data_IF_994797023034
#
_entry.id   IF_994797023034
#
_cell.length_a   1.000
_cell.length_b   1.000
_cell.length_c   1.000
_cell.angle_alpha   90.00
_cell.angle_beta   90.00
_cell.angle_gamma   90.00
#
_symmetry.space_group_name_H-M   'P 1'
#
loop_
_entity.id
_entity.type
_entity.pdbx_description
1 polymer ?
#
# COMPACT_ATOMS: atom_id res chain seq x y z
N UNK A 1 -12.83 6.95 49.47
CA UNK A 1 -12.44 5.65 49.30
C UNK A 1 -13.47 5.08 48.18
N UNK A 2 -14.19 3.97 48.72
CA UNK A 2 -15.61 3.53 48.16
C UNK A 2 -15.46 3.88 46.64
N UNK A 3 -16.54 5.25 46.70
CA UNK A 3 -16.90 5.42 45.34
C UNK A 3 -16.00 6.03 44.23
N UNK A 4 -14.86 6.24 44.81
CA UNK A 4 -13.77 6.29 43.69
C UNK A 4 -13.35 5.43 43.19
N UNK A 5 -13.38 3.74 43.55
CA UNK A 5 -13.09 3.12 43.15
C UNK A 5 -14.71 1.45 41.98
N UNK A 6 -15.63 2.66 41.78
CA UNK A 6 -16.90 1.83 41.82
C UNK A 6 -16.66 2.81 39.99
N UNK A 7 -16.18 4.18 40.25
CA UNK A 7 -16.03 5.09 39.04
C UNK A 7 -15.01 4.68 38.11
N UNK A 8 -14.00 4.33 39.04
CA UNK A 8 -12.63 3.32 38.03
C UNK A 8 -12.73 2.13 37.27
N UNK A 9 -13.87 1.46 38.47
CA UNK A 9 -14.29 0.10 37.67
C UNK A 9 -15.67 0.00 36.92
N UNK A 10 -16.42 1.21 36.39
CA UNK A 10 -17.61 1.58 35.21
C UNK A 10 -16.56 1.91 34.04
N UNK A 11 -15.45 2.91 34.27
CA UNK A 11 -14.55 3.36 33.33
C UNK A 11 -13.68 2.45 32.79
N UNK A 12 -12.75 0.82 33.35
CA UNK A 12 -12.51 -0.13 32.21
C UNK A 12 -13.62 -0.94 32.11
N UNK A 13 -14.87 -0.92 32.56
CA UNK A 13 -15.49 -1.85 31.72
C UNK A 13 -16.21 -1.42 30.55
N UNK A 14 -16.23 -0.53 30.11
CA UNK A 14 -17.02 0.32 29.60
C UNK A 14 -16.13 0.36 28.21
N UNK A 15 -14.70 0.13 28.64
CA UNK A 15 -13.29 0.40 27.79
C UNK A 15 -13.52 -1.45 26.51
N UNK A 16 -13.85 -2.68 27.55
CA UNK A 16 -14.10 -3.93 26.67
C UNK A 16 -15.20 -3.78 25.65
N UNK A 17 -16.41 -3.34 26.08
CA UNK A 17 -17.74 -3.43 24.91
C UNK A 17 -17.37 -2.35 23.72
N UNK A 18 -16.50 -1.34 23.42
CA UNK A 18 -16.50 -1.04 22.38
C UNK A 18 -15.35 -1.71 21.17
N UNK A 19 -14.64 -3.07 21.83
CA UNK A 19 -13.92 -3.86 20.80
C UNK A 19 -14.66 -4.75 19.63
N UNK A 20 -16.48 -4.79 19.81
CA UNK A 20 -16.45 -5.52 18.99
C UNK A 20 -17.07 -4.94 17.75
N UNK A 21 -16.37 -4.60 16.55
CA UNK A 21 -16.50 -4.24 15.67
C UNK A 21 -16.86 -5.53 14.78
N UNK A 22 -18.38 -5.96 13.97
CA UNK A 22 -17.98 -6.92 13.44
C UNK A 22 -18.20 -6.48 12.22
N UNK A 23 -16.93 -6.71 11.42
CA UNK A 23 -16.02 -6.50 10.09
C UNK A 23 -17.30 -7.36 9.17
N UNK A 24 -17.82 -7.01 8.28
CA UNK A 24 -18.82 -7.85 7.51
C UNK A 24 -17.82 -9.03 6.77
N UNK A 25 -18.30 -9.86 6.89
CA UNK A 25 -17.62 -11.52 6.39
C UNK A 25 -17.17 -11.04 5.24
N UNK A 26 -15.54 -10.98 5.35
CA UNK A 26 -14.22 -10.61 4.45
C UNK A 26 -14.12 -11.60 3.74
N UNK A 27 -13.98 -11.39 2.14
CA UNK A 27 -14.49 -13.09 1.27
C UNK A 27 -13.04 -13.42 1.11
N UNK A 28 -12.79 -14.45 2.20
CA UNK A 28 -11.26 -15.09 1.91
C UNK A 28 -11.25 -16.04 0.82
N UNK A 29 -10.31 -15.73 0.00
CA UNK A 29 -10.23 -16.17 -1.40
C UNK A 29 -8.43 -17.23 -0.95
N UNK A 30 -7.75 -17.01 0.00
CA UNK A 30 -6.50 -18.45 0.24
C UNK A 30 -6.01 -17.99 1.86
N UNK A 31 -5.53 -18.75 2.52
CA UNK A 31 -5.39 -18.70 3.43
C UNK A 31 -3.76 -19.25 3.63
N UNK A 32 -2.74 -18.96 4.47
CA UNK A 32 -1.23 -19.34 4.54
C UNK A 32 -1.17 -19.23 6.52
N UNK A 33 -0.98 -20.21 7.08
CA UNK A 33 -0.53 -20.29 8.27
C UNK A 33 -1.28 -19.93 9.08
N UNK A 34 -1.69 -18.63 9.66
CA UNK A 34 -2.51 -18.12 10.75
C UNK A 34 -3.01 -16.59 9.57
N UNK A 35 -2.54 -16.75 8.60
CA UNK A 35 -2.93 -15.13 8.13
C UNK A 35 -4.14 -15.67 6.57
N UNK A 36 -4.45 -14.89 6.51
CA UNK A 36 -5.13 -14.89 5.62
C UNK A 36 -5.44 -13.91 4.41
N UNK A 37 -5.73 -14.32 3.17
CA UNK A 37 -5.93 -12.98 1.86
C UNK A 37 -7.43 -12.45 1.34
N UNK A 38 -7.71 -11.58 1.71
CA UNK A 38 -8.96 -10.86 1.41
C UNK A 38 -9.13 -11.10 -0.37
N UNK A 39 -10.68 -11.18 -0.87
CA UNK A 39 -11.16 -10.77 -1.61
C UNK A 39 -10.21 -9.55 -2.19
N UNK A 40 -10.60 -8.13 -1.38
CA UNK A 40 -10.63 -6.60 -1.99
C UNK A 40 -8.78 -6.67 -1.44
N UNK A 41 -8.34 -7.19 -0.60
CA UNK A 41 -6.68 -7.02 -0.99
C UNK A 41 -5.86 -7.80 -1.86
N UNK A 42 -6.78 -8.59 -2.13
CA UNK A 42 -6.46 -9.59 -3.73
C UNK A 42 -5.89 -8.69 -4.91
N UNK A 43 -7.48 -8.04 -4.88
CA UNK A 43 -7.68 -7.06 -6.04
C UNK A 43 -6.94 -5.71 -6.14
N UNK A 44 -6.84 -5.19 -5.23
CA UNK A 44 -5.73 -3.90 -4.28
C UNK A 44 -4.62 -4.29 -5.09
N UNK A 45 -4.07 -5.51 -4.74
CA UNK A 45 -2.97 -5.51 -4.70
C UNK A 45 -2.74 -5.97 -6.36
N UNK A 46 -3.67 -6.51 -7.12
CA UNK A 46 -4.00 -7.15 -8.35
C UNK A 46 -3.34 -5.46 -9.28
N UNK A 47 -4.28 -4.63 -9.07
CA UNK A 47 -4.72 -3.29 -9.33
C UNK A 47 -3.29 -2.77 -9.27
N UNK A 48 -2.41 -2.88 -8.39
CA UNK A 48 -1.36 -1.89 -8.28
C UNK A 48 -0.51 -2.94 -8.75
N UNK A 49 -0.41 -3.87 -9.25
CA UNK A 49 1.05 -4.57 -9.72
C UNK A 49 0.52 -4.17 -11.22
N UNK A 50 -0.36 -3.62 -11.72
CA UNK A 50 -0.64 -3.26 -13.23
C UNK A 50 -0.30 -2.11 -13.68
N UNK A 51 -0.04 -1.78 -14.98
CA UNK A 51 0.95 -1.08 -15.68
C UNK A 51 -0.54 -0.04 -16.17
N UNK A 52 -0.38 1.48 -16.34
CA UNK A 52 -1.67 2.38 -16.44
C UNK A 52 -2.50 1.91 -18.20
N UNK A 53 -2.01 0.86 -18.85
CA UNK A 53 -2.28 1.08 -19.93
C UNK A 53 -3.50 -0.31 -19.41
N UNK A 54 -3.14 -1.48 -18.81
CA UNK A 54 -3.16 -3.06 -18.47
C UNK A 54 -4.76 -2.29 -17.11
N UNK A 55 -4.79 -1.47 -16.35
CA UNK A 55 -5.77 -0.75 -15.64
C UNK A 55 -7.31 -0.99 -16.38
N UNK A 56 -6.90 -0.30 -17.66
CA UNK A 56 -8.17 -0.05 -18.12
C UNK A 56 -9.19 -1.29 -18.81
N UNK A 57 -7.93 -2.61 -18.35
CA UNK A 57 -8.26 -4.07 -18.91
C UNK A 57 -8.53 -5.30 -17.79
N UNK A 58 -8.30 -4.80 -16.94
CA UNK A 58 -8.45 -5.69 -14.90
C UNK A 58 -8.87 -6.41 -14.76
N UNK A 59 -9.97 -7.22 -16.14
CA UNK A 59 -11.64 -7.49 -15.23
C UNK A 59 -11.05 -9.66 -16.03
N UNK A 60 -10.37 -9.81 -16.07
CA UNK A 60 -10.19 -11.36 -16.33
C UNK A 60 -9.97 -12.06 -15.56
N UNK A 61 -11.33 -13.01 -14.86
CA UNK A 61 -11.16 -14.07 -13.97
C UNK A 61 -9.97 -14.90 -13.99
N UNK A 62 -9.28 -15.02 -15.17
CA UNK A 62 -8.09 -16.00 -15.14
C UNK A 62 -7.19 -15.61 -14.74
N UNK A 63 -6.94 -14.30 -15.43
CA UNK A 63 -5.33 -12.97 -14.43
C UNK A 63 -5.75 -13.36 -13.34
N UNK A 64 -6.71 -13.20 -12.38
CA UNK A 64 -6.85 -12.77 -10.91
C UNK A 64 -6.57 -13.68 -10.64
N UNK A 65 -6.87 -15.33 -10.95
CA UNK A 65 -6.88 -16.53 -10.53
C UNK A 65 -4.99 -16.92 -10.49
N UNK A 66 -4.15 -16.73 -11.42
CA UNK A 66 -2.75 -16.69 -11.58
C UNK A 66 -2.24 -15.75 -10.42
N UNK A 67 -3.07 -14.52 -10.54
CA UNK A 67 -2.21 -13.79 -9.69
C UNK A 67 -2.31 -14.02 -8.34
N UNK A 68 -3.75 -14.59 -8.18
CA UNK A 68 -3.56 -14.88 -6.64
C UNK A 68 -2.60 -16.05 -5.93
N UNK A 69 -2.38 -17.02 -7.28
CA UNK A 69 -1.22 -18.26 -6.90
C UNK A 69 0.36 -17.47 -6.47
N UNK A 70 1.09 -16.18 -7.37
CA UNK A 70 1.61 -15.54 -7.17
C UNK A 70 1.74 -15.05 -5.96
N UNK A 71 0.76 -14.15 -5.71
CA UNK A 71 0.18 -13.00 -4.46
C UNK A 71 0.34 -14.00 -3.46
N UNK A 72 -0.13 -15.54 -2.99
CA UNK A 72 -0.02 -16.24 -1.72
C UNK A 72 1.43 -16.43 -1.79
N UNK A 73 1.96 -17.08 -2.51
CA UNK A 73 3.58 -17.52 -2.65
C UNK A 73 4.36 -16.54 -2.39
N UNK A 74 3.84 -15.19 -2.64
CA UNK A 74 4.74 -14.24 -1.88
C UNK A 74 4.48 -13.95 -0.86
N UNK A 75 3.76 -13.56 -0.37
CA UNK A 75 3.39 -13.85 0.88
C UNK A 75 3.91 -14.91 2.33
N UNK A 76 3.68 -15.64 1.73
CA UNK A 76 4.64 -17.07 2.19
C UNK A 76 5.91 -16.99 2.38
N UNK A 77 6.87 -16.73 1.14
CA UNK A 77 8.29 -16.30 1.21
C UNK A 77 8.00 -15.03 2.76
N UNK A 78 7.63 -13.91 2.55
CA UNK A 78 7.49 -12.79 3.88
C UNK A 78 7.62 -13.69 5.01
N UNK A 79 6.51 -13.73 5.25
CA UNK A 79 6.79 -14.83 6.31
C UNK A 79 7.33 -15.80 6.84
N UNK A 80 7.94 -16.97 5.69
CA UNK A 80 9.37 -17.60 6.23
C UNK A 80 10.63 -16.50 6.53
N UNK A 81 10.97 -15.20 5.79
CA UNK A 81 11.68 -14.17 5.77
C UNK A 81 11.07 -13.75 7.50
N UNK A 82 9.99 -12.99 7.93
CA UNK A 82 10.29 -12.45 9.44
C UNK A 82 9.99 -14.12 10.28
N UNK A 83 9.91 -14.77 10.21
CA UNK A 83 9.77 -16.41 10.76
C UNK A 83 11.53 -16.92 11.29
N UNK A 84 12.17 -16.20 10.01
CA UNK A 84 13.58 -16.78 10.52
C UNK A 84 14.34 -15.38 10.68
N UNK A 85 13.69 -14.17 11.39
CA UNK A 85 14.16 -12.91 11.97
C UNK A 85 14.73 -12.18 10.91
N UNK A 86 14.97 -12.09 9.55
CA UNK A 86 14.87 -11.34 8.20
C UNK A 86 14.94 -9.88 8.67
N UNK A 87 13.88 -9.42 9.06
CA UNK A 87 13.69 -8.14 9.62
C UNK A 87 14.58 -7.72 10.64
N UNK A 88 14.81 -8.29 11.38
CA UNK A 88 15.95 -7.64 12.32
C UNK A 88 17.66 -8.19 11.81
N UNK A 89 17.97 -8.44 10.78
CA UNK A 89 19.42 -8.90 10.16
C UNK A 89 19.89 -7.53 9.98
N UNK A 90 20.82 -7.09 10.70
CA UNK A 90 21.21 -5.81 10.51
C UNK A 90 21.77 -5.56 8.68
N UNK A 91 22.52 -6.82 8.41
CA UNK A 91 23.03 -6.51 6.76
C UNK A 91 21.51 -6.13 5.40
N UNK A 92 20.47 -6.60 6.00
CA UNK A 92 19.29 -6.88 5.15
C UNK A 92 18.71 -5.44 5.23
N UNK A 93 18.57 -5.02 6.80
CA UNK A 93 18.51 -3.77 7.02
C UNK A 93 19.28 -2.45 6.25
N UNK A 94 20.65 -2.81 6.19
CA UNK A 94 21.28 -1.65 5.55
C UNK A 94 21.19 -1.88 4.24
N UNK A 95 21.04 -3.24 3.46
CA UNK A 95 20.45 -3.20 2.13
C UNK A 95 19.15 -2.12 1.51
N UNK A 96 18.35 -2.23 2.67
CA UNK A 96 16.98 -1.80 2.64
C UNK A 96 17.07 -0.41 2.67
N UNK A 97 18.06 0.05 3.38
CA UNK A 97 18.27 1.58 3.12
C UNK A 97 19.27 1.96 2.30
N UNK A 98 20.09 1.23 2.00
CA UNK A 98 20.81 1.67 0.47
C UNK A 98 19.89 2.12 -0.97
N UNK A 99 19.47 0.92 -0.90
CA UNK A 99 18.10 0.88 -1.78
C UNK A 99 16.78 2.06 -1.43
N UNK A 100 16.89 2.08 0.18
CA UNK A 100 15.49 3.47 -0.07
C UNK A 100 16.26 4.80 -0.81
N UNK A 101 17.53 5.10 -0.46
CA UNK A 101 18.16 6.14 -0.10
C UNK A 101 18.38 6.30 -1.65
N UNK A 102 18.63 5.44 -2.99
CA UNK A 102 18.85 5.47 -3.96
C UNK A 102 17.37 5.43 -4.74
N UNK A 103 16.40 4.87 -4.76
CA UNK A 103 15.88 5.20 -5.23
C UNK A 103 14.67 6.71 -4.98
N UNK A 104 14.71 6.84 -3.57
CA UNK A 104 13.76 7.55 -3.11
C UNK A 104 14.80 9.43 -3.82
N UNK A 105 16.20 8.95 -3.83
CA UNK A 105 16.68 10.37 -4.34
C UNK A 105 15.84 10.56 -5.84
N UNK A 106 15.61 9.05 -6.49
CA UNK A 106 15.39 9.19 -8.08
C UNK A 106 13.60 9.82 -8.11
N UNK A 107 13.01 9.02 -7.15
CA UNK A 107 11.92 9.42 -7.20
C UNK A 107 11.50 11.22 -7.01
N UNK A 108 12.39 11.79 -6.00
CA UNK A 108 11.94 13.39 -5.57
C UNK A 108 12.64 14.11 -6.44
N UNK A 109 13.65 13.84 -6.98
CA UNK A 109 14.35 14.47 -8.54
C UNK A 109 12.97 14.72 -9.35
N UNK A 110 12.57 13.08 -9.93
CA UNK A 110 11.26 13.14 -10.94
C UNK A 110 10.20 14.19 -10.63
N UNK A 111 9.47 13.94 -9.04
CA UNK A 111 8.04 14.04 -8.86
C UNK A 111 8.65 15.77 -8.36
N UNK A 112 9.68 16.27 -7.18
CA UNK A 112 9.42 17.56 -6.76
C UNK A 112 10.25 18.24 -7.57
N UNK A 113 11.01 18.72 -8.86
CA UNK A 113 11.88 19.38 -9.57
C UNK A 113 11.27 18.66 -10.76
N UNK A 114 11.49 17.87 -11.72
CA UNK A 114 11.63 18.20 -13.37
C UNK A 114 10.32 17.95 -14.00
N UNK A 115 9.11 17.03 -13.06
CA UNK A 115 7.84 17.16 -13.31
C UNK A 115 6.78 18.49 -13.23
N UNK A 116 7.36 19.56 -12.08
CA UNK A 116 6.66 20.72 -12.02
C UNK A 116 7.27 22.02 -12.87
N UNK A 117 8.77 21.70 -13.25
CA UNK A 117 9.77 22.25 -13.94
C UNK A 117 9.01 22.52 -15.63
N UNK A 118 9.00 21.26 -15.70
CA UNK A 118 8.07 20.71 -17.26
C UNK A 118 7.03 21.04 -17.47
N UNK A 119 6.05 21.16 -16.55
CA UNK A 119 4.58 21.62 -16.23
C UNK A 119 4.60 23.19 -17.15
N UNK A 120 5.55 23.61 -15.79
CA UNK A 120 5.62 25.69 -16.20
C UNK A 120 6.08 25.66 -17.54
N UNK A 121 7.04 24.84 -18.11
CA UNK A 121 7.97 25.13 -19.47
C UNK A 121 6.76 24.96 -20.25
N UNK A 122 5.92 24.06 -20.26
CA UNK A 122 5.13 23.67 -21.26
C UNK A 122 4.17 24.42 -21.19
N UNK A 123 3.41 25.22 -20.05
CA UNK A 123 2.63 25.98 -20.26
C UNK A 123 2.95 27.49 -20.79
N UNK A 124 4.03 27.88 -20.31
CA UNK A 124 4.79 29.16 -20.73
C UNK A 124 5.11 29.09 -22.56
N UNK A 125 5.41 27.81 -23.06
CA UNK A 125 5.19 28.02 -24.92
C UNK A 125 4.16 27.99 -25.25
N UNK A 126 2.75 27.45 -24.33
CA UNK A 126 1.56 27.03 -25.22
C UNK A 126 0.85 28.82 -24.49
N UNK A 127 1.25 29.89 -24.18
CA UNK A 127 0.98 31.21 -23.66
C UNK A 127 1.30 31.89 -24.86
N UNK A 128 3.13 31.48 -25.03
CA UNK A 128 3.95 32.21 -26.12
C UNK A 128 3.13 32.16 -27.20
N UNK A 129 2.42 30.84 -27.61
CA UNK A 129 1.95 30.25 -29.41
C UNK A 129 0.70 31.08 -29.10
N UNK A 130 0.01 31.29 -28.25
CA UNK A 130 -1.56 31.63 -28.25
C UNK A 130 -1.23 33.15 -28.36
N UNK A 131 -0.17 33.87 -27.69
CA UNK A 131 -0.17 35.36 -27.88
C UNK A 131 0.16 35.72 -29.29
N UNK A 132 0.94 34.65 -30.23
CA UNK A 132 1.39 35.22 -31.33
C UNK A 132 0.30 34.85 -32.56
N UNK A 133 -0.94 34.52 -32.01
CA UNK A 133 -2.22 34.33 -32.81
C UNK A 133 -2.46 35.29 -32.71
N UNK A 134 -2.33 36.34 -31.88
CA UNK A 134 -3.07 37.51 -31.63
C UNK A 134 -2.39 38.68 -32.48
N UNK A 135 -1.38 38.66 -32.77
CA UNK A 135 -0.72 39.90 -33.80
C UNK A 135 -0.21 39.64 -35.49
#
# INVERSE_FOLDING_TARGET
MQRLHILLFILVTTFFITSCSSSGDAVIVAEYGQDHITYDELKEAYVKSLSEEEKNKAESPEEMKEFLDLYVNYKMKLRDAFVRGFTNDPEIQKEIDDYTKTVGYHIFRKNLLLTPVLRICMKNEKLKKESAIFF
#
